data_IF_315226488983
#
_entry.id   IF_315226488983
#
_cell.length_a   1.000
_cell.length_b   1.000
_cell.length_c   1.000
_cell.angle_alpha   90.00
_cell.angle_beta   90.00
_cell.angle_gamma   90.00
#
_symmetry.space_group_name_H-M   'P 1'
#
loop_
_entity.id
_entity.type
_entity.pdbx_description
1 polymer ?
#
# COMPACT_ATOMS: atom_id res chain seq x y z
N UNK A 1 -6.83 -54.44 -19.07
CA UNK A 1 -6.90 -53.89 -17.60
C UNK A 1 -6.90 -52.17 -17.36
N UNK A 2 -8.10 -51.83 -17.29
CA UNK A 2 -8.38 -50.17 -17.74
C UNK A 2 -9.06 -49.99 -16.21
N UNK A 3 -8.10 -49.35 -16.02
CA UNK A 3 -8.33 -48.59 -14.20
C UNK A 3 -8.95 -47.46 -14.47
N UNK A 4 -10.24 -47.03 -14.14
CA UNK A 4 -10.88 -45.82 -14.18
C UNK A 4 -10.83 -45.31 -12.96
N UNK A 5 -10.62 -44.03 -13.06
CA UNK A 5 -10.20 -43.27 -12.07
C UNK A 5 -11.47 -42.37 -12.18
N UNK A 6 -12.13 -42.93 -11.44
CA UNK A 6 -13.29 -42.26 -10.35
C UNK A 6 -13.02 -40.82 -10.08
N UNK A 7 -12.99 -39.90 -10.67
CA UNK A 7 -12.96 -38.27 -10.13
C UNK A 7 -14.10 -38.13 -9.11
N UNK A 8 -13.83 -38.19 -8.05
CA UNK A 8 -15.06 -37.71 -7.19
C UNK A 8 -16.17 -36.40 -7.28
N UNK A 9 -17.25 -36.35 -7.25
CA UNK A 9 -18.00 -35.59 -8.10
C UNK A 9 -18.30 -33.91 -7.15
N UNK A 10 -17.62 -34.18 -6.05
CA UNK A 10 -16.96 -32.90 -5.21
C UNK A 10 -16.24 -31.80 -5.97
N UNK A 11 -15.16 -32.75 -6.20
CA UNK A 11 -14.73 -31.49 -7.39
C UNK A 11 -14.43 -30.98 -8.85
N UNK A 12 -15.84 -31.50 -9.42
CA UNK A 12 -16.86 -30.94 -10.52
C UNK A 12 -17.30 -29.54 -9.75
N UNK A 13 -18.82 -29.71 -9.18
CA UNK A 13 -18.84 -28.73 -8.20
C UNK A 13 -18.24 -27.47 -7.79
N UNK A 14 -17.14 -27.75 -7.32
CA UNK A 14 -16.06 -26.72 -6.90
C UNK A 14 -15.26 -25.71 -8.16
N UNK A 15 -15.26 -26.28 -9.53
CA UNK A 15 -14.48 -26.19 -10.44
C UNK A 15 -15.61 -25.05 -11.31
N UNK A 16 -17.21 -25.74 -10.98
CA UNK A 16 -18.26 -24.68 -11.73
C UNK A 16 -18.46 -23.31 -10.66
N UNK A 17 -18.40 -23.48 -9.24
CA UNK A 17 -18.31 -22.35 -8.28
C UNK A 17 -17.82 -21.63 -9.08
N UNK A 18 -16.09 -21.68 -9.39
CA UNK A 18 -14.69 -20.98 -9.22
C UNK A 18 -15.38 -20.50 -10.60
N UNK A 19 -15.90 -20.91 -11.57
CA UNK A 19 -16.13 -20.30 -13.19
C UNK A 19 -17.42 -19.30 -12.94
N UNK A 20 -18.12 -19.21 -11.80
CA UNK A 20 -19.05 -18.45 -11.52
C UNK A 20 -18.75 -17.02 -11.03
N UNK A 21 -17.32 -17.34 -10.51
CA UNK A 21 -16.67 -16.33 -9.57
C UNK A 21 -16.58 -15.03 -10.94
N UNK A 22 -17.26 -13.73 -10.26
CA UNK A 22 -16.80 -12.57 -11.41
C UNK A 22 -15.18 -12.44 -11.33
N UNK A 23 -14.87 -12.25 -12.32
CA UNK A 23 -13.39 -11.37 -12.67
C UNK A 23 -12.66 -10.92 -11.67
N UNK A 24 -11.20 -11.34 -10.88
CA UNK A 24 -11.18 -10.20 -9.92
C UNK A 24 -10.82 -9.15 -10.38
N UNK A 25 -10.83 -7.80 -10.23
CA UNK A 25 -10.40 -6.68 -10.46
C UNK A 25 -9.34 -6.25 -10.03
N UNK A 26 -8.31 -5.47 -11.10
CA UNK A 26 -6.75 -5.50 -10.24
C UNK A 26 -6.96 -3.56 -9.52
N UNK A 27 -7.15 -3.42 -8.95
CA UNK A 27 -7.12 -2.23 -7.92
C UNK A 27 -6.63 -1.19 -8.70
N UNK A 28 -7.68 -0.34 -9.29
CA UNK A 28 -7.12 0.43 -10.28
C UNK A 28 -5.74 1.41 -9.65
N UNK A 29 -4.32 1.92 -10.78
CA UNK A 29 -3.53 2.37 -10.39
C UNK A 29 -3.59 3.45 -9.72
N UNK A 30 -2.92 3.95 -8.68
CA UNK A 30 -2.87 4.88 -8.00
C UNK A 30 -2.53 6.43 -9.03
N UNK A 31 -3.64 7.36 -9.22
CA UNK A 31 -3.21 8.53 -9.47
C UNK A 31 -1.56 8.90 -9.76
N UNK A 32 -1.41 9.18 -10.76
CA UNK A 32 0.50 9.72 -11.00
C UNK A 32 0.06 11.14 -10.24
N UNK A 33 0.62 11.23 -9.21
CA UNK A 33 1.01 12.80 -8.70
C UNK A 33 2.70 12.91 -8.97
N UNK A 34 2.32 14.65 -9.23
CA UNK A 34 3.92 14.25 -9.26
C UNK A 34 5.17 14.73 -8.31
N UNK A 35 6.09 15.06 -8.56
CA UNK A 35 6.61 14.70 -6.81
C UNK A 35 7.01 16.19 -6.47
N UNK A 36 7.13 16.49 -5.14
CA UNK A 36 7.07 17.85 -4.42
C UNK A 36 8.47 18.07 -4.99
N UNK A 37 9.04 19.63 -5.27
CA UNK A 37 9.78 20.36 -5.85
C UNK A 37 10.63 20.73 -4.34
N UNK A 38 11.95 20.46 -4.65
CA UNK A 38 12.69 20.60 -3.54
C UNK A 38 12.41 21.84 -2.95
N UNK A 39 12.36 21.76 -1.37
CA UNK A 39 11.78 23.29 -0.39
C UNK A 39 10.34 23.70 -0.31
N UNK A 40 9.66 22.90 -0.97
CA UNK A 40 7.95 22.42 -0.52
C UNK A 40 7.48 21.82 0.21
N UNK A 41 8.18 21.50 0.40
CA UNK A 41 7.68 19.78 2.14
C UNK A 41 9.21 20.52 2.70
N UNK A 42 8.72 20.72 3.86
CA UNK A 42 9.20 20.57 5.69
C UNK A 42 8.87 19.58 6.16
N UNK A 43 9.96 18.98 6.47
CA UNK A 43 10.14 17.90 7.90
C UNK A 43 10.52 18.27 9.37
N UNK A 44 9.76 18.37 10.29
CA UNK A 44 10.46 18.97 11.65
C UNK A 44 10.23 17.89 12.17
N UNK A 45 11.13 17.33 13.43
CA UNK A 45 11.18 16.45 14.32
C UNK A 45 11.13 16.82 15.46
N UNK A 46 10.95 16.30 16.58
CA UNK A 46 10.34 16.55 18.27
C UNK A 46 10.52 15.77 18.66
N UNK A 47 11.44 16.17 20.03
CA UNK A 47 10.79 15.14 21.39
C UNK A 47 10.00 15.11 21.96
N UNK A 48 9.02 14.39 22.62
CA UNK A 48 7.63 14.52 23.60
C UNK A 48 8.06 14.39 24.53
N UNK A 49 7.54 15.74 25.46
CA UNK A 49 7.86 15.89 26.68
C UNK A 49 7.48 14.34 27.44
N UNK A 50 7.95 14.19 28.62
CA UNK A 50 7.82 12.54 28.96
C UNK A 50 7.25 11.35 28.58
N UNK A 51 8.22 11.69 27.32
CA UNK A 51 7.58 10.35 26.40
C UNK A 51 9.32 10.01 25.73
N UNK A 52 10.58 9.85 26.25
CA UNK A 52 11.94 9.55 25.66
C UNK A 52 11.99 8.78 24.78
N UNK A 53 10.97 7.98 24.49
CA UNK A 53 10.49 6.81 22.98
C UNK A 53 10.07 7.57 22.16
N UNK A 54 9.27 8.66 22.29
CA UNK A 54 8.57 9.09 21.43
C UNK A 54 8.80 10.20 20.62
N UNK A 55 8.85 9.92 19.12
CA UNK A 55 9.12 11.52 18.54
C UNK A 55 8.00 11.79 18.16
N UNK A 56 7.19 12.83 17.95
CA UNK A 56 6.62 13.28 16.93
C UNK A 56 7.17 13.89 15.47
N UNK A 57 7.25 13.65 14.47
CA UNK A 57 7.47 13.76 13.36
C UNK A 57 6.11 14.61 12.03
N UNK A 58 6.45 15.41 11.90
CA UNK A 58 5.86 16.69 11.60
C UNK A 58 5.90 17.10 9.71
N UNK A 59 5.12 16.62 8.65
CA UNK A 59 5.66 17.18 7.78
C UNK A 59 4.37 17.92 6.98
N UNK A 60 4.99 19.17 6.44
CA UNK A 60 4.16 20.53 5.97
C UNK A 60 4.34 20.68 4.97
N UNK A 61 3.29 20.46 3.48
CA UNK A 61 3.32 20.79 2.20
C UNK A 61 3.34 22.59 1.74
N UNK A 62 3.91 23.11 1.42
CA UNK A 62 3.83 25.08 1.08
C UNK A 62 3.52 24.65 0.05
N UNK A 63 3.49 23.74 -1.16
CA UNK A 63 3.29 23.99 -2.71
C UNK A 63 2.00 24.32 -3.27
N UNK A 64 0.87 24.42 -1.91
CA UNK A 64 -0.45 24.91 -2.53
C UNK A 64 -1.21 23.95 -3.05
N UNK A 65 -0.66 22.56 -3.50
CA UNK A 65 -1.00 21.19 -4.43
C UNK A 65 -1.03 19.86 -3.88
N UNK A 66 -1.38 18.82 -4.27
CA UNK A 66 -1.12 17.70 -3.87
C UNK A 66 0.66 17.25 -4.93
N UNK A 67 1.45 17.13 -3.75
CA UNK A 67 2.25 16.52 -4.54
C UNK A 67 3.09 15.21 -4.14
N UNK A 68 3.80 14.41 -4.50
CA UNK A 68 4.59 12.80 -3.87
C UNK A 68 6.17 13.22 -3.12
N UNK A 69 5.98 12.82 -2.19
CA UNK A 69 7.28 12.50 -1.37
C UNK A 69 8.05 12.20 -1.95
N UNK A 70 9.12 11.72 -3.06
CA UNK A 70 9.49 10.66 -3.81
C UNK A 70 10.64 9.84 -3.60
N UNK A 71 11.02 10.47 -2.10
CA UNK A 71 12.45 10.08 -1.63
C UNK A 71 12.37 10.01 0.04
N UNK A 72 12.27 8.82 0.15
CA UNK A 72 12.32 8.14 2.11
C UNK A 72 12.99 9.49 2.63
N UNK A 73 12.25 10.49 3.57
CA UNK A 73 12.65 11.14 5.01
C UNK A 73 13.39 10.28 5.57
N UNK A 74 15.14 11.08 5.95
CA UNK A 74 15.57 10.34 6.86
C UNK A 74 15.36 11.61 8.43
N UNK A 75 15.37 10.72 9.38
CA UNK A 75 15.04 11.60 10.92
C UNK A 75 16.17 10.65 11.41
N UNK A 76 17.13 11.52 12.23
CA UNK A 76 18.14 11.50 13.34
C UNK A 76 17.71 11.97 14.48
N UNK A 77 17.83 11.05 15.34
CA UNK A 77 17.83 11.34 16.32
C UNK A 77 18.91 11.43 17.60
N UNK A 78 19.52 11.82 18.13
CA UNK A 78 20.66 11.96 18.89
C UNK A 78 20.37 12.96 20.78
#
# INVERSE_FOLDING_TARGET
MRAAIAVPTTSAAVAALLLTAPPGQAAPAAPRVAPCVQGEVTLRAATVLHRPTVVRVSVTNHSGRTCAIDRVPLVTFG
#
